data_IF_566196332538
#
_entry.id   IF_566196332538
#
_cell.length_a   1.000
_cell.length_b   1.000
_cell.length_c   1.000
_cell.angle_alpha   90.00
_cell.angle_beta   90.00
_cell.angle_gamma   90.00
#
_symmetry.space_group_name_H-M   'P 1'
#
loop_
_entity.id
_entity.type
_entity.pdbx_description
1 polymer ?
#
# COMPACT_ATOMS: atom_id res chain seq x y z
N UNK A 1 -15.15 38.44 3.64
CA UNK A 1 -14.77 38.86 2.32
C UNK A 1 -15.84 38.12 1.01
N UNK A 2 -16.69 38.83 0.19
CA UNK A 2 -17.00 37.85 -0.33
C UNK A 2 -16.49 38.85 -1.89
N UNK A 3 -16.27 37.93 -2.94
CA UNK A 3 -16.23 38.77 -4.29
C UNK A 3 -17.51 38.15 -5.45
N UNK A 4 -17.62 38.61 -6.01
CA UNK A 4 -18.74 39.05 -6.96
C UNK A 4 -17.52 38.07 -8.38
N UNK A 5 -17.71 36.70 -9.39
CA UNK A 5 -17.65 36.17 -10.30
C UNK A 5 -16.66 37.30 -11.12
N UNK A 6 -16.94 38.34 -11.17
CA UNK A 6 -16.77 39.44 -11.89
C UNK A 6 -15.56 40.59 -11.64
N UNK A 7 -15.35 40.33 -10.43
CA UNK A 7 -14.55 41.07 -9.26
C UNK A 7 -13.07 40.01 -9.45
N UNK A 8 -12.58 39.29 -10.37
CA UNK A 8 -11.52 38.36 -10.20
C UNK A 8 -10.18 39.29 -9.90
N UNK A 9 -10.35 39.97 -10.45
CA UNK A 9 -8.61 40.75 -9.79
C UNK A 9 -8.94 41.43 -8.55
N UNK A 10 -9.86 41.57 -7.36
CA UNK A 10 -9.54 41.92 -6.42
C UNK A 10 -9.57 40.69 -5.68
N UNK A 11 -9.93 39.63 -6.32
CA UNK A 11 -10.09 38.08 -5.21
C UNK A 11 -8.45 37.85 -5.89
N UNK A 12 -8.18 37.96 -6.76
CA UNK A 12 -6.49 37.71 -7.09
C UNK A 12 -5.57 38.61 -5.82
N UNK A 13 -6.15 40.30 -6.19
CA UNK A 13 -5.28 41.05 -5.11
C UNK A 13 -5.60 40.83 -3.61
N UNK A 14 -6.42 40.02 -2.93
CA UNK A 14 -6.72 39.83 -1.92
C UNK A 14 -6.03 38.36 -1.51
N UNK A 15 -6.07 37.64 -2.18
CA UNK A 15 -5.50 36.16 -1.94
C UNK A 15 -3.75 36.74 -1.70
N UNK A 16 -3.33 37.33 -3.01
CA UNK A 16 -2.12 37.77 -2.70
C UNK A 16 -1.88 38.60 -1.23
N UNK A 17 -2.49 39.40 -1.12
CA UNK A 17 -2.62 40.16 0.38
C UNK A 17 -2.55 38.93 1.73
N UNK A 18 -2.48 38.06 1.49
CA UNK A 18 -2.20 37.13 2.66
C UNK A 18 -0.94 36.30 2.65
N UNK A 19 -0.49 36.40 1.16
CA UNK A 19 0.74 35.68 1.35
C UNK A 19 2.15 36.72 1.10
N UNK A 20 1.57 38.07 1.42
CA UNK A 20 2.41 39.01 1.88
C UNK A 20 3.58 39.38 0.33
N UNK A 21 4.54 39.31 0.51
CA UNK A 21 6.15 39.24 -0.28
C UNK A 21 6.29 38.02 -0.45
N UNK A 22 5.55 36.92 -0.11
CA UNK A 22 6.25 35.51 -0.30
C UNK A 22 4.98 34.51 -0.58
N UNK A 23 5.38 34.63 -2.34
CA UNK A 23 4.60 33.99 -2.96
C UNK A 23 4.96 32.48 -3.00
N UNK A 24 4.64 31.51 -2.98
CA UNK A 24 5.19 29.88 -3.86
C UNK A 24 5.92 30.34 -5.42
N UNK A 25 6.85 29.94 -5.19
CA UNK A 25 7.73 29.17 -7.02
C UNK A 25 6.63 28.70 -7.96
N UNK A 26 6.28 27.72 -7.33
CA UNK A 26 5.38 26.69 -7.82
C UNK A 26 3.88 26.84 -7.04
N UNK A 27 2.95 26.89 -7.96
CA UNK A 27 1.35 27.12 -7.99
C UNK A 27 0.55 25.97 -8.36
N UNK A 28 0.15 24.81 -7.86
CA UNK A 28 -0.74 24.28 -7.97
C UNK A 28 -2.56 24.10 -7.95
N UNK A 29 -3.37 23.91 -8.91
CA UNK A 29 -4.96 24.04 -9.09
C UNK A 29 -5.00 23.35 -7.98
N UNK A 30 -5.82 23.68 -7.29
CA UNK A 30 -6.79 22.66 -6.29
C UNK A 30 -7.89 21.52 -6.91
N UNK A 31 -8.10 21.84 -8.46
CA UNK A 31 -9.31 20.73 -9.11
C UNK A 31 -8.32 19.59 -9.98
N UNK A 32 -7.71 20.27 -10.94
CA UNK A 32 -6.76 19.05 -11.48
C UNK A 32 -5.99 18.38 -11.49
N UNK A 33 -6.07 16.93 -12.00
CA UNK A 33 -4.99 15.43 -11.20
C UNK A 33 -3.62 15.66 -12.31
N UNK A 34 -3.63 16.38 -13.50
CA UNK A 34 -2.31 16.45 -14.60
C UNK A 34 -1.86 17.67 -14.10
N UNK A 35 -0.38 17.49 -14.70
CA UNK A 35 0.26 18.81 -15.24
C UNK A 35 -0.12 19.74 -15.63
N UNK A 36 -0.80 20.05 -16.49
CA UNK A 36 -1.96 21.33 -16.73
C UNK A 36 -2.12 22.29 -15.47
N UNK A 37 -2.24 21.59 -14.22
CA UNK A 37 -2.66 22.38 -13.21
C UNK A 37 -1.25 22.88 -12.43
N UNK A 38 -0.34 22.45 -13.26
CA UNK A 38 0.76 23.51 -12.29
C UNK A 38 1.89 24.80 -13.02
N UNK A 39 1.80 25.39 -12.30
CA UNK A 39 2.11 27.17 -12.46
C UNK A 39 3.77 27.43 -12.03
N UNK A 40 4.45 27.45 -12.74
CA UNK A 40 6.08 27.90 -12.78
C UNK A 40 6.76 28.33 -13.46
N UNK A 41 6.78 29.88 -13.62
CA UNK A 41 7.44 30.64 -14.76
C UNK A 41 8.91 30.83 -14.09
N UNK A 42 9.80 30.86 -14.43
CA UNK A 42 11.61 31.25 -14.96
C UNK A 42 11.14 32.57 -13.45
N UNK A 43 11.10 32.04 -11.96
CA UNK A 43 11.16 32.91 -11.05
C UNK A 43 9.99 33.91 -10.76
N UNK A 44 8.70 34.19 -11.91
CA UNK A 44 8.00 35.01 -11.19
C UNK A 44 6.48 34.30 -11.12
N UNK A 45 6.94 34.32 -9.44
CA UNK A 45 6.17 34.30 -8.23
C UNK A 45 4.58 34.56 -8.02
N UNK A 46 4.47 36.04 -9.00
CA UNK A 46 2.74 36.50 -8.83
C UNK A 46 1.97 36.18 -10.33
N UNK A 47 2.95 35.93 -11.09
CA UNK A 47 2.21 35.12 -12.68
C UNK A 47 2.12 34.17 -12.40
N UNK A 48 2.88 33.01 -11.82
CA UNK A 48 2.28 31.86 -11.30
C UNK A 48 1.13 31.55 -10.46
N UNK A 49 1.39 32.54 -9.27
CA UNK A 49 0.04 32.77 -8.70
C UNK A 49 -0.85 33.25 -9.77
N UNK A 50 -1.28 34.23 -10.17
CA UNK A 50 -2.45 34.74 -11.07
C UNK A 50 -2.42 33.82 -12.30
N UNK A 51 -1.89 33.25 -12.56
CA UNK A 51 -2.33 32.28 -13.82
C UNK A 51 -2.76 30.87 -12.86
N UNK A 52 -2.66 30.38 -11.81
CA UNK A 52 -3.53 29.35 -11.12
C UNK A 52 -4.81 29.84 -10.33
N UNK A 53 -4.67 31.27 -10.34
CA UNK A 53 -5.83 31.44 -9.84
C UNK A 53 -6.87 32.03 -11.10
N UNK A 54 -6.81 32.42 -11.91
CA UNK A 54 -7.35 32.45 -13.29
C UNK A 54 -7.81 31.08 -13.91
N UNK A 55 -7.11 29.99 -13.32
CA UNK A 55 -7.35 28.43 -14.09
C UNK A 55 -8.12 27.87 -13.10
N UNK A 56 -7.83 28.46 -11.34
CA UNK A 56 -9.32 27.94 -10.60
C UNK A 56 -10.44 28.46 -10.75
N UNK A 57 -10.65 29.82 -11.57
CA UNK A 57 -11.73 30.73 -11.52
C UNK A 57 -12.52 29.19 -13.20
N UNK A 58 -11.86 29.39 -13.91
CA UNK A 58 -12.76 28.68 -15.11
C UNK A 58 -13.02 27.27 -14.34
N UNK A 59 -12.86 26.30 -13.49
CA UNK A 59 -13.21 25.24 -12.80
C UNK A 59 -14.43 25.97 -12.16
N UNK A 60 -14.37 26.55 -11.24
CA UNK A 60 -15.60 27.69 -10.12
C UNK A 60 -16.80 28.27 -11.49
N UNK A 61 -16.36 28.56 -12.47
CA UNK A 61 -17.42 29.02 -13.78
C UNK A 61 -18.34 27.67 -14.42
N UNK A 62 -17.21 26.81 -14.66
CA UNK A 62 -18.31 25.48 -15.36
C UNK A 62 -18.70 24.82 -13.90
N UNK A 63 -18.96 25.39 -12.70
CA UNK A 63 -19.83 24.78 -11.86
C UNK A 63 -19.64 23.22 -11.82
N UNK A 64 -17.96 23.28 -11.43
CA UNK A 64 -17.29 21.86 -11.26
C UNK A 64 -18.03 21.56 -9.48
N UNK A 65 -18.34 20.65 -8.93
CA UNK A 65 -18.53 20.21 -7.60
C UNK A 65 -17.52 20.95 -6.66
N UNK A 66 -17.91 21.52 -5.62
CA UNK A 66 -16.70 21.95 -4.37
C UNK A 66 -16.12 20.24 -3.94
N UNK A 67 -17.10 19.37 -4.34
CA UNK A 67 -16.44 17.97 -3.47
C UNK A 67 -14.82 17.63 -4.47
N UNK A 68 -14.91 18.25 -5.37
CA UNK A 68 -13.61 17.64 -5.89
C UNK A 68 -12.25 19.23 -5.51
N UNK A 69 -12.72 20.10 -5.01
CA UNK A 69 -11.36 20.84 -4.51
C UNK A 69 -10.38 19.52 -3.47
N UNK A 70 -9.40 19.66 -3.97
CA UNK A 70 -8.27 19.33 -3.26
C UNK A 70 -7.63 20.11 -2.00
N UNK A 71 -7.54 19.60 -1.04
CA UNK A 71 -6.40 19.81 0.05
C UNK A 71 -4.93 20.41 -0.90
N UNK A 72 -4.76 22.26 -0.39
CA UNK A 72 -3.57 22.92 -1.38
C UNK A 72 -2.37 22.42 -0.55
N UNK A 73 -1.87 20.96 -0.35
CA UNK A 73 -1.04 20.90 0.22
C UNK A 73 0.27 21.95 0.28
N UNK A 74 0.55 22.47 -1.11
CA UNK A 74 1.92 22.87 -1.46
C UNK A 74 1.75 24.21 -0.75
N UNK A 75 0.74 25.41 -0.97
CA UNK A 75 0.16 26.40 -0.55
C UNK A 75 0.30 26.43 1.48
N UNK A 76 -0.34 25.19 1.97
CA UNK A 76 -0.35 25.24 3.22
C UNK A 76 0.92 24.61 3.59
N UNK A 77 1.80 24.15 3.09
CA UNK A 77 3.57 23.85 3.35
C UNK A 77 4.59 25.31 3.40
N UNK A 78 4.05 26.19 2.18
CA UNK A 78 4.72 27.26 1.89
C UNK A 78 4.15 28.05 3.19
N UNK A 79 3.16 28.05 3.00
CA UNK A 79 2.31 29.46 4.52
C UNK A 79 3.07 28.86 6.14
N UNK A 80 3.39 27.68 6.22
CA UNK A 80 4.22 26.86 7.38
C UNK A 80 5.17 27.38 7.55
N UNK A 81 6.46 27.42 6.31
CA UNK A 81 7.76 27.23 6.00
C UNK A 81 7.89 28.67 6.40
N UNK A 82 7.01 29.83 5.69
CA UNK A 82 6.94 31.41 5.75
C UNK A 82 6.64 32.35 7.44
N UNK A 83 6.07 31.17 8.14
CA UNK A 83 5.19 31.30 9.42
C UNK A 83 4.52 32.72 9.57
N UNK A 84 3.39 32.18 8.31
CA UNK A 84 1.99 32.89 7.65
C UNK A 84 0.84 32.26 8.62
N UNK A 85 1.09 30.98 8.90
CA UNK A 85 0.14 30.16 9.62
C UNK A 85 0.83 29.91 11.26
N UNK A 86 0.32 29.32 12.55
CA UNK A 86 0.51 28.66 13.45
C UNK A 86 0.48 27.15 13.12
N UNK A 87 1.30 26.45 14.02
CA UNK A 87 1.72 25.30 14.24
C UNK A 87 0.67 24.26 13.82
N UNK A 88 -0.30 24.69 14.69
CA UNK A 88 -1.71 24.12 15.26
C UNK A 88 -2.90 24.41 14.21
N UNK A 89 -2.53 25.33 12.89
CA UNK A 89 -3.55 25.42 11.91
C UNK A 89 -3.14 24.79 10.75
N UNK A 90 -1.27 24.64 10.78
CA UNK A 90 -0.94 23.72 10.03
C UNK A 90 -1.41 22.29 10.12
N UNK A 91 -1.24 21.84 11.66
CA UNK A 91 -1.45 20.74 11.50
C UNK A 91 -2.86 20.33 11.52
N UNK A 92 -3.98 21.35 11.75
CA UNK A 92 -5.20 20.54 11.36
C UNK A 92 -5.64 20.59 10.02
N UNK A 93 -5.01 21.90 9.25
CA UNK A 93 -4.86 21.76 7.41
C UNK A 93 -4.47 20.62 6.72
N UNK A 94 -3.73 19.92 7.73
CA UNK A 94 -3.10 18.52 7.06
C UNK A 94 -4.32 17.28 6.98
N UNK A 95 -4.94 17.42 8.20
CA UNK A 95 -6.29 16.69 8.61
C UNK A 95 -7.30 16.14 7.19
N UNK A 96 -7.29 17.09 6.17
CA UNK A 96 -8.01 17.07 5.09
C UNK A 96 -7.67 16.24 4.16
N UNK A 97 -8.51 14.81 3.83
CA UNK A 97 -8.12 13.66 2.88
C UNK A 97 -8.70 13.81 1.73
N UNK A 98 -8.27 13.34 0.44
CA UNK A 98 -9.39 13.35 -0.79
C UNK A 98 -9.83 11.87 -0.80
N UNK A 99 -9.37 11.15 -0.07
CA UNK A 99 -9.76 9.52 0.25
C UNK A 99 -11.20 9.43 0.61
N UNK A 100 -12.23 8.83 0.10
CA UNK A 100 -13.14 8.60 0.66
C UNK A 100 -12.95 7.89 1.93
N UNK A 101 -13.69 7.95 3.07
CA UNK A 101 -14.14 7.03 3.93
C UNK A 101 -14.52 5.19 3.77
N UNK A 102 -13.08 4.81 4.02
CA UNK A 102 -13.25 3.05 3.33
C UNK A 102 -13.28 2.61 4.60
N UNK A 103 -13.70 1.40 4.88
CA UNK A 103 -13.96 0.23 6.30
C UNK A 103 -12.42 -0.56 5.50
N UNK A 104 -12.16 -0.92 6.57
CA UNK A 104 -10.77 -1.64 6.85
C UNK A 104 -9.58 -0.79 6.22
N UNK A 105 -9.24 -0.31 7.09
CA UNK A 105 -7.96 0.91 6.91
C UNK A 105 -7.20 0.10 7.70
N UNK A 106 -6.29 -0.59 7.79
CA UNK A 106 -5.37 -0.81 8.56
C UNK A 106 -4.46 0.24 8.97
N UNK A 107 -3.48 0.92 9.77
CA UNK A 107 -2.64 1.19 10.13
C UNK A 107 -1.84 0.72 9.46
N UNK A 108 -0.33 1.13 9.02
CA UNK A 108 0.88 0.74 8.42
C UNK A 108 1.69 -0.38 8.84
N UNK A 109 1.66 -0.45 10.37
CA UNK A 109 2.21 -1.95 10.90
C UNK A 109 1.24 -2.52 11.62
N UNK A 110 0.01 -2.63 11.00
CA UNK A 110 -0.83 -3.90 11.20
C UNK A 110 -0.60 -4.93 10.32
N UNK A 111 0.14 -5.84 11.29
CA UNK A 111 0.00 -7.40 10.86
C UNK A 111 -1.12 -8.02 11.22
N UNK A 112 -1.11 -8.49 9.99
CA UNK A 112 -2.57 -9.43 9.72
C UNK A 112 -2.13 -10.86 10.34
N UNK A 113 -3.22 -11.10 10.82
CA UNK A 113 -3.54 -12.67 12.11
C UNK A 113 -2.78 -13.55 11.43
N UNK A 114 -2.82 -13.60 9.81
CA UNK A 114 -2.65 -14.30 9.09
C UNK A 114 -1.14 -14.75 8.62
N UNK A 115 -0.91 -13.43 8.69
CA UNK A 115 0.60 -13.23 8.41
C UNK A 115 1.84 -13.55 9.71
N UNK A 116 1.10 -13.14 11.21
CA UNK A 116 1.51 -13.54 12.36
C UNK A 116 1.62 -15.39 11.96
N UNK A 117 0.89 -16.10 11.85
CA UNK A 117 0.84 -16.95 12.16
C UNK A 117 2.03 -18.15 11.05
N UNK A 118 1.85 -17.38 9.72
CA UNK A 118 2.14 -17.83 8.71
C UNK A 118 4.22 -18.04 8.91
N UNK A 119 4.63 -16.92 9.91
CA UNK A 119 5.81 -16.40 10.52
C UNK A 119 6.03 -17.11 11.33
N UNK A 120 5.30 -17.56 12.63
CA UNK A 120 5.27 -18.81 13.81
C UNK A 120 5.66 -20.11 12.69
N UNK A 121 4.76 -20.46 11.89
CA UNK A 121 5.02 -21.96 11.14
C UNK A 121 6.35 -21.80 10.56
N UNK A 122 6.52 -20.87 9.77
CA UNK A 122 7.78 -20.68 9.32
C UNK A 122 9.30 -20.51 10.33
N UNK A 123 8.82 -19.75 11.23
CA UNK A 123 10.21 -20.01 12.56
C UNK A 123 9.99 -21.36 13.38
N UNK A 124 9.15 -22.59 13.13
CA UNK A 124 8.81 -23.42 13.85
C UNK A 124 9.69 -24.14 12.36
N UNK A 125 11.19 -24.60 12.64
CA UNK A 125 11.97 -25.81 12.24
C UNK A 125 10.96 -26.82 11.52
N UNK A 126 10.72 -27.13 10.31
CA UNK A 126 10.42 -28.76 10.41
C UNK A 126 11.30 -29.53 10.85
N UNK A 127 10.51 -29.83 12.53
CA UNK A 127 11.73 -31.27 13.34
C UNK A 127 11.68 -32.09 12.11
N UNK A 128 13.10 -32.66 11.62
CA UNK A 128 13.77 -33.32 10.60
C UNK A 128 12.89 -34.92 10.64
N UNK A 129 11.97 -34.93 9.73
CA UNK A 129 10.63 -35.93 9.95
C UNK A 129 11.44 -36.90 9.07
N UNK A 130 12.40 -36.51 8.48
CA UNK A 130 13.39 -37.27 7.74
C UNK A 130 14.22 -38.14 8.51
N UNK A 131 14.93 -37.41 9.35
CA UNK A 131 15.80 -37.99 10.56
C UNK A 131 14.89 -38.67 11.53
N UNK A 132 13.82 -38.43 11.82
CA UNK A 132 13.14 -38.64 12.71
C UNK A 132 12.45 -39.96 12.01
N UNK A 133 11.99 -40.20 11.00
CA UNK A 133 11.79 -41.97 10.19
C UNK A 133 12.25 -42.22 10.39
N UNK A 134 14.45 -41.82 9.95
CA UNK A 134 14.93 -42.72 9.60
C UNK A 134 15.61 -43.34 10.64
N UNK A 135 15.26 -42.84 12.06
CA UNK A 135 15.47 -43.40 13.31
C UNK A 135 14.28 -44.43 13.78
N UNK A 136 13.39 -44.00 13.16
CA UNK A 136 12.16 -45.10 13.81
C UNK A 136 12.06 -46.03 12.47
N UNK A 137 12.57 -46.15 11.26
CA UNK A 137 12.78 -47.83 10.42
C UNK A 137 13.92 -48.33 11.04
N UNK A 138 15.21 -47.85 11.23
CA UNK A 138 16.04 -48.28 11.89
C UNK A 138 15.69 -49.22 13.07
N UNK A 139 15.20 -48.52 14.43
CA UNK A 139 14.48 -49.20 15.59
C UNK A 139 13.90 -50.37 15.19
N UNK A 140 12.83 -49.94 14.35
CA UNK A 140 12.35 -51.34 13.69
C UNK A 140 12.86 -52.20 12.75
N UNK A 141 13.44 -52.23 12.30
CA UNK A 141 14.45 -53.38 11.98
C UNK A 141 15.58 -54.03 12.89
N UNK A 142 16.02 -53.44 13.78
CA UNK A 142 16.74 -54.12 15.12
C UNK A 142 15.64 -54.90 15.90
N UNK A 143 13.94 -54.14 16.04
CA UNK A 143 13.53 -55.45 16.96
C UNK A 143 12.81 -56.78 15.87
N UNK A 144 13.11 -56.56 14.30
CA UNK A 144 12.62 -57.86 13.88
C UNK A 144 13.76 -58.28 13.46
N UNK A 145 14.91 -58.06 14.16
CA UNK A 145 16.10 -59.00 13.76
C UNK A 145 16.54 -59.91 15.30
N UNK A 146 16.00 -59.17 16.11
CA UNK A 146 15.60 -60.44 17.71
C UNK A 146 14.87 -60.65 17.98
N UNK A 147 13.86 -61.24 16.69
CA UNK A 147 12.77 -62.31 16.80
C UNK A 147 12.95 -63.46 15.94
N UNK A 148 14.11 -63.57 14.95
CA UNK A 148 14.30 -64.43 14.40
C UNK A 148 15.19 -65.74 14.03
N UNK A 149 15.64 -66.29 15.63
CA UNK A 149 16.41 -67.36 15.79
C UNK A 149 15.74 -67.93 16.28
N UNK A 150 14.40 -68.66 15.79
CA UNK A 150 14.55 -70.66 16.40
C UNK A 150 13.55 -70.88 15.45
N UNK A 151 14.84 -71.87 14.60
CA UNK A 151 13.72 -73.45 13.79
C UNK A 151 12.76 -72.71 12.92
N UNK A 152 13.01 -73.65 12.12
CA UNK A 152 13.24 -75.17 12.12
C UNK A 152 13.05 -75.24 10.62
N UNK A 153 13.94 -76.32 10.04
CA UNK A 153 13.89 -77.48 8.14
C UNK A 153 12.78 -77.69 8.22
N UNK A 154 11.90 -78.19 7.05
CA UNK A 154 11.21 -79.22 6.66
C UNK A 154 11.29 -78.88 5.06
N UNK A 155 11.92 -79.61 3.84
CA UNK A 155 11.98 -79.86 3.04
C UNK A 155 10.47 -79.68 2.15
N UNK A 156 10.47 -79.41 1.02
CA UNK A 156 9.51 -79.43 -0.40
C UNK A 156 9.60 -79.91 -1.10
N UNK A 157 8.53 -81.37 -1.32
CA UNK A 157 8.88 -81.79 -3.10
C UNK A 157 8.49 -81.07 -3.88
N UNK A 158 9.47 -81.95 -5.24
CA UNK A 158 9.47 -81.37 -6.02
C UNK A 158 7.94 -81.58 -7.10
N UNK A 159 6.98 -80.58 -7.54
CA UNK A 159 5.81 -81.30 -8.46
C UNK A 159 5.57 -79.90 -9.87
N UNK A 160 6.70 -80.91 -11.12
CA UNK A 160 6.42 -80.15 -12.30
C UNK A 160 4.74 -80.28 -12.85
N UNK A 161 4.42 -78.91 -13.23
CA UNK A 161 3.27 -79.50 -14.54
C UNK A 161 2.68 -77.72 -14.90
N UNK A 162 2.84 -77.31 -16.55
CA UNK A 162 2.03 -76.85 -17.24
C UNK A 162 1.08 -75.50 -17.03
N UNK A 163 1.57 -75.03 -18.63
CA UNK A 163 1.46 -73.90 -18.92
C UNK A 163 -0.03 -73.89 -19.33
N UNK A 164 -1.11 -72.51 -19.58
CA UNK A 164 -1.94 -72.57 -20.82
C UNK A 164 -2.17 -70.81 -20.44
N UNK A 165 -1.75 -70.04 -20.63
CA UNK A 165 -2.05 -68.82 -22.30
C UNK A 165 -3.50 -69.23 -22.36
N UNK A 166 -4.50 -67.99 -22.27
CA UNK A 166 -5.52 -67.15 -23.48
C UNK A 166 -5.18 -66.24 -22.98
N UNK A 167 -5.32 -65.24 -24.67
CA UNK A 167 -5.66 -63.70 -25.14
C UNK A 167 -6.78 -63.85 -25.97
N UNK A 168 -6.94 -62.52 -25.69
CA UNK A 168 -8.49 -62.37 -27.04
C UNK A 168 -9.59 -62.29 -26.47
#
# INVERSE_FOLDING_TARGET
MRFHPSQFEEWVSHSVSHLGNSLPQKAICTFCDDTDGVFESNGDTLLNWRERMLHIRSHLQDLEPFEHIRPDYWVIKHMWENRLISREDFEHALKGTERPPCENLYPLDYERPEARLQKERDLQQPVDLAEEKKHMRKETRKRKSKGRTHGLSHSHPSRRAHIQIWST
#
